data_IF_753996741113
#
_entry.id   IF_753996741113
#
_cell.length_a   1.000
_cell.length_b   1.000
_cell.length_c   1.000
_cell.angle_alpha   90.00
_cell.angle_beta   90.00
_cell.angle_gamma   90.00
#
_symmetry.space_group_name_H-M   'P 1'
#
loop_
_entity.id
_entity.type
_entity.pdbx_description
1 polymer ?
#
# COMPACT_ATOMS: atom_id res chain seq x y z
N UNK A 1 -18.38 -0.69 10.42
CA UNK A 1 -18.17 -1.39 9.83
C UNK A 1 -19.61 -1.16 9.23
N UNK A 2 -20.09 -1.21 8.16
CA UNK A 2 -21.28 -1.60 6.97
C UNK A 2 -22.13 -2.65 7.33
N UNK A 3 -23.92 -2.14 6.82
CA UNK A 3 -24.58 -3.33 7.71
C UNK A 3 -24.56 -4.48 6.36
N UNK A 4 -24.29 -4.16 5.49
CA UNK A 4 -24.40 -5.11 4.43
C UNK A 4 -23.05 -6.24 4.38
N UNK A 5 -21.77 -5.54 4.79
CA UNK A 5 -20.88 -6.42 5.36
C UNK A 5 -21.47 -7.41 6.51
N UNK A 6 -21.60 -6.59 7.60
CA UNK A 6 -22.03 -7.72 8.77
C UNK A 6 -23.46 -8.69 8.69
N UNK A 7 -24.04 -8.44 7.60
CA UNK A 7 -25.09 -9.81 7.53
C UNK A 7 -24.02 -10.56 6.56
N UNK A 8 -23.16 -10.38 5.60
CA UNK A 8 -22.71 -11.40 4.64
C UNK A 8 -21.64 -12.16 5.84
N UNK A 9 -21.21 -11.59 6.60
CA UNK A 9 -20.21 -12.38 7.68
C UNK A 9 -21.11 -13.34 9.00
N UNK A 10 -22.55 -13.05 8.99
CA UNK A 10 -23.29 -13.57 10.03
C UNK A 10 -24.07 -15.05 9.00
N UNK A 11 -24.18 -14.58 8.06
CA UNK A 11 -24.83 -15.61 7.25
C UNK A 11 -23.80 -16.67 6.31
N UNK A 12 -22.51 -16.73 6.48
CA UNK A 12 -21.93 -17.39 6.35
C UNK A 12 -21.32 -18.12 7.33
N UNK A 13 -21.75 -18.09 8.67
CA UNK A 13 -21.28 -18.86 9.84
C UNK A 13 -20.09 -18.88 10.07
N UNK A 14 -19.51 -19.03 11.62
CA UNK A 14 -18.51 -19.66 11.90
C UNK A 14 -17.53 -20.15 10.97
N UNK A 15 -16.44 -19.26 10.80
CA UNK A 15 -14.91 -19.81 9.62
C UNK A 15 -13.76 -19.61 10.07
N UNK A 16 -12.94 -19.56 9.08
CA UNK A 16 -11.26 -19.03 9.59
C UNK A 16 -11.51 -17.79 10.05
N UNK A 17 -12.25 -16.77 9.63
CA UNK A 17 -12.54 -15.42 9.45
C UNK A 17 -13.30 -15.04 10.46
N UNK A 18 -14.30 -15.67 11.40
CA UNK A 18 -15.03 -15.80 11.88
C UNK A 18 -15.81 -16.12 13.40
N UNK A 19 -15.76 -15.58 14.49
CA UNK A 19 -16.13 -16.09 15.44
C UNK A 19 -16.97 -15.33 15.89
N UNK A 20 -18.25 -16.04 17.16
CA UNK A 20 -19.47 -15.45 17.54
C UNK A 20 -19.15 -15.38 18.87
N UNK A 21 -19.49 -14.56 19.95
CA UNK A 21 -19.68 -14.43 21.51
C UNK A 21 -21.23 -14.09 21.69
N UNK A 22 -21.73 -14.50 22.26
CA UNK A 22 -23.36 -13.93 23.21
C UNK A 22 -22.66 -12.74 23.83
N UNK A 23 -21.67 -12.91 24.90
CA UNK A 23 -20.96 -11.82 25.77
C UNK A 23 -19.30 -11.54 25.70
N UNK A 24 -19.24 -10.08 25.99
CA UNK A 24 -17.92 -10.09 26.24
C UNK A 24 -17.35 -10.79 27.22
N UNK A 25 -15.87 -11.12 27.17
CA UNK A 25 -14.84 -11.78 28.32
C UNK A 25 -14.70 -10.97 29.27
N UNK A 26 -15.30 -11.94 30.52
CA UNK A 26 -15.19 -11.84 31.72
C UNK A 26 -13.38 -11.70 32.07
N UNK A 27 -13.75 -10.87 33.47
CA UNK A 27 -12.31 -10.58 33.63
C UNK A 27 -11.46 -11.71 34.27
N UNK A 28 -11.94 -12.68 34.71
CA UNK A 28 -11.72 -14.15 35.10
C UNK A 28 -11.23 -14.93 33.75
N UNK A 29 -11.61 -14.42 32.50
CA UNK A 29 -12.01 -15.09 31.15
C UNK A 29 -10.91 -13.95 29.88
N UNK A 30 -10.09 -13.37 30.35
CA UNK A 30 -9.23 -12.36 29.51
C UNK A 30 -8.00 -13.75 28.48
N UNK A 31 -7.97 -14.61 29.31
CA UNK A 31 -7.13 -15.13 28.42
C UNK A 31 -7.62 -15.86 27.50
N UNK A 32 -9.19 -16.06 27.55
CA UNK A 32 -9.97 -16.18 25.92
C UNK A 32 -9.60 -15.46 24.96
N UNK A 33 -10.02 -14.15 25.64
CA UNK A 33 -9.42 -13.16 24.72
C UNK A 33 -8.36 -12.77 23.37
N UNK A 34 -6.89 -13.37 24.57
CA UNK A 34 -5.79 -13.95 23.68
C UNK A 34 -5.85 -14.43 22.76
N UNK A 35 -6.54 -15.93 23.90
CA UNK A 35 -6.32 -17.25 22.56
C UNK A 35 -7.05 -16.86 21.59
N UNK A 36 -7.78 -16.17 21.46
CA UNK A 36 -9.03 -15.90 20.52
C UNK A 36 -8.08 -15.04 19.37
N UNK A 37 -7.81 -13.93 20.02
CA UNK A 37 -6.56 -13.20 18.99
C UNK A 37 -6.09 -13.42 18.17
N UNK A 38 -4.60 -14.22 19.22
CA UNK A 38 -4.08 -14.98 18.65
C UNK A 38 -4.16 -16.01 17.33
N UNK A 39 -5.14 -16.67 17.65
CA UNK A 39 -5.28 -17.83 16.99
C UNK A 39 -5.75 -16.81 15.57
N UNK A 40 -6.48 -15.70 15.57
CA UNK A 40 -7.09 -15.17 14.49
C UNK A 40 -5.94 -14.53 13.87
N UNK A 41 -4.96 -14.00 14.24
CA UNK A 41 -3.62 -13.27 13.85
C UNK A 41 -3.08 -14.30 13.21
N UNK A 42 -2.91 -15.22 13.91
CA UNK A 42 -2.11 -16.15 12.92
C UNK A 42 -3.13 -17.35 11.73
N UNK A 43 -3.32 -16.77 11.37
CA UNK A 43 -4.38 -17.08 10.07
C UNK A 43 -3.34 -17.16 8.61
N UNK A 44 -3.73 -18.43 8.04
CA UNK A 44 -3.09 -18.39 6.43
C UNK A 44 -3.43 -18.00 5.31
N UNK A 45 -4.68 -17.25 5.67
CA UNK A 45 -5.42 -16.58 4.63
C UNK A 45 -4.62 -15.06 4.80
N UNK A 46 -5.19 -14.23 3.62
CA UNK A 46 -4.96 -12.98 3.55
C UNK A 46 -6.05 -11.53 4.00
N UNK A 47 -6.98 -12.21 4.54
CA UNK A 47 -8.67 -11.82 4.67
C UNK A 47 -8.27 -11.06 6.41
N UNK A 48 -8.88 -10.53 6.89
CA UNK A 48 -9.20 -9.82 8.14
C UNK A 48 -10.57 -10.61 8.87
N UNK A 49 -9.64 -10.80 10.20
CA UNK A 49 -10.99 -11.66 10.77
C UNK A 49 -11.56 -11.21 12.21
N UNK A 50 -12.77 -11.17 12.39
CA UNK A 50 -14.12 -11.10 13.48
C UNK A 50 -13.95 -11.76 14.52
N UNK A 51 -14.16 -10.95 15.61
CA UNK A 51 -14.88 -11.62 16.21
C UNK A 51 -16.68 -10.81 16.97
N UNK A 52 -17.11 -11.75 16.80
CA UNK A 52 -18.79 -10.47 16.59
C UNK A 52 -19.53 -10.94 18.08
N UNK A 53 -19.77 -9.66 19.03
CA UNK A 53 -20.07 -9.96 20.61
C UNK A 53 -21.82 -9.53 20.09
N UNK A 54 -22.43 -10.27 20.82
CA UNK A 54 -23.90 -10.21 20.71
C UNK A 54 -24.73 -11.08 20.22
N UNK A 55 -24.09 -12.12 19.54
CA UNK A 55 -24.73 -13.46 18.62
C UNK A 55 -24.57 -14.65 19.31
N UNK A 56 -25.49 -15.53 19.82
CA UNK A 56 -25.67 -16.47 20.01
C UNK A 56 -24.90 -17.85 18.81
N UNK A 57 -24.16 -18.47 19.25
CA UNK A 57 -23.01 -19.21 18.81
C UNK A 57 -23.67 -20.62 18.18
N UNK A 58 -24.52 -20.92 18.88
CA UNK A 58 -25.74 -22.20 18.28
C UNK A 58 -26.85 -22.01 17.26
N UNK A 59 -27.51 -20.51 18.06
CA UNK A 59 -28.52 -20.38 17.11
C UNK A 59 -28.30 -19.35 15.96
N UNK A 60 -27.34 -18.84 16.29
CA UNK A 60 -26.79 -17.18 15.24
C UNK A 60 -28.04 -16.51 15.77
N UNK A 61 -28.65 -16.22 16.34
CA UNK A 61 -29.75 -15.40 17.33
C UNK A 61 -28.86 -14.14 17.37
N UNK A 62 -28.90 -12.81 16.61
CA UNK A 62 -28.49 -11.26 17.11
C UNK A 62 -29.50 -11.43 18.86
N UNK A 63 -28.85 -11.49 19.81
CA UNK A 63 -29.01 -10.72 21.28
C UNK A 63 -28.78 -9.92 21.56
N UNK A 64 -27.63 -9.20 20.66
CA UNK A 64 -27.32 -8.04 21.28
C UNK A 64 -26.50 -7.55 22.63
N UNK A 65 -26.11 -6.95 23.05
CA UNK A 65 -24.72 -6.70 24.20
C UNK A 65 -25.71 -5.71 25.01
N UNK A 66 -25.52 -5.86 26.42
CA UNK A 66 -25.60 -4.48 27.40
C UNK A 66 -24.91 -3.82 27.30
N UNK A 67 -25.01 -2.59 27.05
CA UNK A 67 -24.28 -1.64 26.76
C UNK A 67 -23.29 -0.72 27.59
N UNK A 68 -24.38 -0.83 28.91
CA UNK A 68 -23.32 -1.09 30.30
C UNK A 68 -22.24 -2.25 30.65
N UNK A 69 -22.36 -3.06 30.47
CA UNK A 69 -21.61 -4.44 30.59
C UNK A 69 -20.03 -3.75 31.29
N UNK A 70 -19.63 -3.77 32.14
CA UNK A 70 -18.34 -3.91 32.91
C UNK A 70 -17.25 -4.33 32.28
N UNK A 71 -17.47 -5.59 31.50
CA UNK A 71 -16.34 -5.89 30.88
C UNK A 71 -15.98 -5.40 29.33
N UNK A 72 -17.64 -4.67 28.80
CA UNK A 72 -17.00 -4.40 27.36
C UNK A 72 -15.62 -3.31 27.42
N UNK A 73 -15.01 -3.75 26.50
CA UNK A 73 -13.58 -3.33 26.18
C UNK A 73 -13.74 -1.99 24.80
N UNK A 74 -12.78 -1.03 24.65
CA UNK A 74 -12.37 -0.43 23.89
C UNK A 74 -11.25 -0.94 23.17
N UNK A 75 -10.88 -0.45 21.96
CA UNK A 75 -9.75 -1.25 20.85
C UNK A 75 -8.07 -0.59 21.80
N UNK A 76 -8.78 0.46 22.60
CA UNK A 76 -7.46 1.28 23.31
C UNK A 76 -6.78 -0.24 24.39
N UNK A 77 -8.31 -0.70 24.66
CA UNK A 77 -7.87 -1.63 25.93
C UNK A 77 -7.54 -2.80 25.74
N UNK A 78 -7.91 -3.26 24.64
CA UNK A 78 -7.71 -4.55 23.95
C UNK A 78 -5.73 -4.25 23.84
N UNK A 79 -5.27 -3.24 22.79
CA UNK A 79 -4.27 -2.76 22.48
C UNK A 79 -3.46 -2.88 23.69
N UNK A 80 -3.47 -2.12 24.17
CA UNK A 80 -2.83 -2.17 25.69
C UNK A 80 -3.03 -3.54 26.20
N UNK A 81 -3.59 -4.27 26.50
CA UNK A 81 -3.79 -5.42 27.21
C UNK A 81 -2.62 -6.45 26.38
N UNK A 82 -2.26 -6.27 24.88
CA UNK A 82 -1.22 -7.07 23.76
C UNK A 82 -0.66 -6.39 24.72
N UNK A 83 0.16 -5.00 24.55
CA UNK A 83 1.41 -4.28 24.32
C UNK A 83 1.84 -4.55 25.93
N UNK A 84 1.17 -5.18 27.16
CA UNK A 84 1.64 -6.13 28.35
C UNK A 84 2.32 -7.33 27.91
N UNK A 85 2.16 -7.87 27.33
CA UNK A 85 2.06 -9.36 26.91
C UNK A 85 3.81 -9.20 25.88
N UNK A 86 4.85 -9.84 25.77
CA UNK A 86 6.12 -9.97 25.23
C UNK A 86 5.75 -10.82 24.18
N UNK A 87 5.73 -10.57 22.78
CA UNK A 87 4.91 -10.70 21.70
C UNK A 87 6.14 -11.15 20.87
N UNK A 88 6.15 -12.14 20.23
CA UNK A 88 7.25 -12.23 19.08
C UNK A 88 7.34 -11.01 18.40
N UNK A 89 8.50 -10.62 18.40
CA UNK A 89 9.17 -9.64 16.89
C UNK A 89 8.59 -8.39 18.00
N UNK A 90 8.24 -8.27 18.98
CA UNK A 90 7.45 -6.94 19.33
C UNK A 90 6.52 -6.50 18.54
N UNK A 91 5.91 -7.51 17.95
CA UNK A 91 4.73 -6.98 17.15
C UNK A 91 3.25 -7.23 17.83
N UNK A 92 2.81 -6.20 17.74
CA UNK A 92 1.81 -5.92 18.52
C UNK A 92 0.41 -6.11 17.38
N UNK A 93 -0.36 -7.48 17.00
CA UNK A 93 -1.80 -6.97 16.45
C UNK A 93 -2.49 -5.42 16.22
N UNK A 94 -2.78 -5.27 15.15
CA UNK A 94 -3.68 -4.35 14.68
C UNK A 94 -5.07 -4.69 14.91
N UNK A 95 -5.99 -4.07 15.74
CA UNK A 95 -7.47 -4.06 16.05
C UNK A 95 -8.29 -3.03 15.81
N UNK A 96 -9.56 -3.10 15.76
CA UNK A 96 -10.42 -2.21 15.45
C UNK A 96 -11.41 -3.01 16.41
N UNK A 97 -12.06 -2.01 17.65
CA UNK A 97 -13.61 -2.45 18.19
C UNK A 97 -14.36 -1.21 17.70
N UNK A 98 -15.08 -1.75 16.94
CA UNK A 98 -16.55 -0.81 16.46
C UNK A 98 -17.66 -1.66 16.97
N UNK A 99 -18.93 -0.81 17.18
CA UNK A 99 -20.48 -1.51 17.63
C UNK A 99 -21.58 -0.88 15.96
N UNK A 100 -22.36 -1.58 15.74
CA UNK A 100 -23.41 -1.38 14.93
C UNK A 100 -24.84 -2.12 15.82
N UNK A 101 -25.49 -0.86 15.18
CA UNK A 101 -27.08 -1.59 15.51
C UNK A 101 -27.83 -2.50 14.42
N UNK A 102 -28.88 -3.15 15.26
CA UNK A 102 -28.82 -4.17 13.95
C UNK A 102 -30.43 -4.72 14.58
N UNK A 103 -31.62 -4.06 14.19
CA UNK A 103 -32.95 -4.15 14.52
C UNK A 103 -33.23 -4.04 15.95
N UNK A 104 -32.96 -2.77 16.57
CA UNK A 104 -33.17 -2.43 18.06
C UNK A 104 -31.53 -2.95 18.76
N UNK A 105 -30.88 -3.73 18.27
CA UNK A 105 -29.65 -4.43 18.94
C UNK A 105 -28.75 -4.03 19.11
N UNK A 106 -27.49 -3.96 19.81
CA UNK A 106 -26.04 -3.33 19.66
C UNK A 106 -25.62 -4.76 19.47
N UNK A 107 -24.53 -4.65 18.42
CA UNK A 107 -23.57 -5.80 18.43
C UNK A 107 -22.18 -4.88 18.58
N UNK A 108 -20.59 -5.76 19.11
CA UNK A 108 -19.41 -4.86 19.11
C UNK A 108 -18.76 -6.12 18.06
N UNK A 109 -17.85 -5.49 17.26
CA UNK A 109 -16.87 -6.11 16.42
C UNK A 109 -15.77 -5.49 16.94
N UNK A 110 -14.93 -7.08 17.09
CA UNK A 110 -13.50 -6.90 17.05
C UNK A 110 -12.66 -7.39 15.54
N UNK A 111 -12.48 -6.40 15.06
CA UNK A 111 -11.63 -6.51 13.15
C UNK A 111 -10.01 -6.62 14.58
N UNK A 112 -9.73 -7.84 13.80
CA UNK A 112 -8.47 -8.07 13.67
C UNK A 112 -7.76 -8.36 12.61
N UNK A 113 -7.30 -7.24 11.89
CA UNK A 113 -6.05 -7.06 10.79
C UNK A 113 -5.70 -7.83 10.33
N UNK A 114 -5.51 -8.18 9.21
CA UNK A 114 -4.55 -8.96 8.66
C UNK A 114 -2.76 -8.93 8.74
N UNK A 115 -1.86 -9.47 8.79
CA UNK A 115 -0.70 -9.29 8.99
C UNK A 115 -0.08 -10.51 8.18
N UNK A 116 1.58 -10.23 7.53
CA UNK A 116 2.16 -10.84 7.49
C UNK A 116 3.21 -11.56 8.34
N UNK A 117 3.27 -10.76 9.48
CA UNK A 117 4.24 -10.79 10.72
C UNK A 117 3.95 -11.93 11.27
N UNK A 118 3.29 -13.19 11.03
CA UNK A 118 3.40 -14.56 11.33
C UNK A 118 4.14 -15.34 11.20
N UNK A 119 4.10 -16.34 12.02
CA UNK A 119 3.79 -16.67 13.48
C UNK A 119 3.98 -15.41 14.54
N UNK A 120 2.96 -15.13 15.11
CA UNK A 120 3.01 -14.62 16.44
C UNK A 120 2.60 -15.60 17.49
N UNK A 121 3.47 -15.17 18.85
CA UNK A 121 3.51 -15.92 19.83
C UNK A 121 3.74 -15.57 21.42
N UNK A 122 3.78 -15.82 21.88
CA UNK A 122 4.20 -15.51 23.65
C UNK A 122 5.53 -15.90 24.10
N UNK A 123 6.61 -14.88 23.46
CA UNK A 123 7.67 -15.12 24.53
C UNK A 123 8.07 -15.60 26.08
N UNK A 124 6.81 -15.25 26.88
CA UNK A 124 6.84 -15.95 28.11
C UNK A 124 5.54 -16.31 28.31
N UNK A 125 5.20 -17.15 29.37
CA UNK A 125 4.12 -17.84 30.03
C UNK A 125 3.23 -16.70 30.41
N UNK A 126 1.57 -16.81 29.82
CA UNK A 126 1.01 -16.16 30.22
C UNK A 126 0.02 -16.93 31.16
N UNK A 127 0.07 -16.18 32.44
CA UNK A 127 -1.22 -16.90 33.37
C UNK A 127 -2.04 -16.20 33.55
N UNK A 128 -3.69 -17.06 33.60
CA UNK A 128 -5.24 -16.45 34.37
C UNK A 128 -5.82 -17.49 35.30
N UNK A 129 -5.77 -17.37 36.42
CA UNK A 129 -5.81 -18.48 37.48
C UNK A 129 -4.70 -19.58 37.23
N UNK A 130 -5.92 -20.79 36.64
CA UNK A 130 -5.07 -22.17 36.23
C UNK A 130 -4.83 -22.43 35.29
N UNK A 131 -5.09 -21.54 34.39
CA UNK A 131 -4.55 -21.24 32.62
C UNK A 131 -3.68 -20.86 32.27
N UNK A 132 -2.77 -21.45 31.17
CA UNK A 132 -1.56 -21.31 30.65
C UNK A 132 -1.68 -21.20 29.30
N UNK A 133 -0.75 -20.31 28.53
CA UNK A 133 -0.84 -19.93 27.41
C UNK A 133 0.53 -20.37 27.60
N UNK A 134 1.69 -20.96 26.92
CA UNK A 134 3.25 -21.64 27.22
C UNK A 134 3.72 -20.34 26.45
N UNK A 135 4.92 -19.98 26.76
CA UNK A 135 5.99 -19.77 25.23
C UNK A 135 6.31 -20.00 24.45
N UNK A 136 6.05 -19.67 23.22
CA UNK A 136 6.45 -20.44 21.88
C UNK A 136 5.53 -20.88 21.60
N UNK A 137 4.45 -21.50 21.94
CA UNK A 137 3.28 -21.98 21.67
C UNK A 137 2.81 -21.19 20.80
N UNK A 138 2.36 -21.30 19.44
CA UNK A 138 1.71 -21.11 18.15
C UNK A 138 0.07 -21.39 18.49
N UNK A 139 -0.49 -20.45 18.36
CA UNK A 139 -2.35 -20.33 18.46
C UNK A 139 -2.11 -20.38 17.17
N UNK A 140 -3.35 -20.72 16.62
CA UNK A 140 -4.22 -20.37 14.08
C UNK A 140 -5.41 -21.67 14.88
N UNK A 141 -6.23 -20.56 13.94
CA UNK A 141 -7.21 -21.55 13.39
C UNK A 141 -7.36 -21.63 12.19
N UNK A 142 -8.19 -23.36 11.82
CA UNK A 142 -7.68 -23.62 10.84
C UNK A 142 -9.18 -24.36 10.79
N UNK A 143 -9.98 -24.42 9.48
CA UNK A 143 -11.39 -25.26 9.80
C UNK A 143 -12.48 -25.26 10.47
N UNK A 144 -11.99 -23.40 10.71
CA UNK A 144 -13.19 -22.56 11.42
C UNK A 144 -12.86 -23.50 12.87
N UNK A 145 -11.89 -23.75 13.34
CA UNK A 145 -11.24 -24.25 14.70
C UNK A 145 -10.09 -23.66 15.03
N UNK A 146 -10.31 -23.53 16.63
CA UNK A 146 -9.00 -23.08 17.23
C UNK A 146 -8.24 -23.86 17.59
N UNK A 147 -6.68 -23.24 17.43
CA UNK A 147 -6.03 -24.53 18.47
C UNK A 147 -5.63 -24.39 19.85
N UNK A 148 -6.61 -25.71 20.11
CA UNK A 148 -6.70 -25.34 21.79
C UNK A 148 -5.22 -25.47 22.46
N UNK A 149 -5.39 -24.77 24.03
CA UNK A 149 -4.59 -23.94 23.97
C UNK A 149 -3.81 -24.99 25.25
N UNK A 150 -3.58 -25.94 25.24
CA UNK A 150 -2.58 -26.90 25.52
C UNK A 150 -1.78 -27.83 24.16
N UNK A 151 -2.08 -27.22 23.21
CA UNK A 151 -1.51 -27.63 22.16
C UNK A 151 -0.46 -26.61 21.35
N UNK A 152 0.01 -26.75 20.29
CA UNK A 152 0.11 -25.58 19.38
C UNK A 152 -0.40 -26.03 17.79
N UNK A 153 -0.33 -25.11 17.15
CA UNK A 153 -0.67 -25.67 15.32
C UNK A 153 -0.19 -26.98 15.11
N UNK A 154 -0.82 -27.53 14.35
CA UNK A 154 -0.13 -29.09 13.53
C UNK A 154 1.36 -27.96 12.51
N UNK A 155 2.26 -28.99 12.43
CA UNK A 155 3.49 -28.17 11.81
C UNK A 155 3.06 -27.97 9.93
N UNK A 156 2.27 -28.53 9.37
CA UNK A 156 1.87 -28.02 8.16
C UNK A 156 0.90 -26.63 8.20
N UNK A 157 0.57 -26.71 9.06
CA UNK A 157 -0.18 -24.64 9.49
C UNK A 157 1.09 -24.11 9.61
N UNK A 158 2.51 -24.21 10.34
CA UNK A 158 3.84 -23.51 10.73
C UNK A 158 4.08 -23.14 10.16
N UNK A 159 3.73 -24.20 8.49
CA UNK A 159 4.97 -24.18 7.71
C UNK A 159 4.35 -22.86 6.69
N UNK A 160 3.04 -23.18 6.83
CA UNK A 160 2.55 -21.67 6.07
C UNK A 160 1.91 -20.55 6.11
N UNK A 161 2.22 -20.44 8.00
CA UNK A 161 2.74 -18.95 8.81
C UNK A 161 4.00 -19.19 8.22
N UNK A 162 4.99 -19.33 8.05
CA UNK A 162 6.28 -19.00 7.27
C UNK A 162 6.48 -18.40 6.76
N UNK A 163 5.84 -19.18 5.31
CA UNK A 163 5.58 -19.32 3.95
C UNK A 163 4.78 -17.99 4.10
N UNK A 164 3.95 -17.51 4.37
CA UNK A 164 3.19 -16.02 4.86
C UNK A 164 4.59 -14.91 5.05
N UNK A 165 5.14 -15.46 6.21
CA UNK A 165 6.13 -14.57 6.59
C UNK A 165 6.93 -13.80 5.73
N UNK A 166 7.57 -14.93 5.06
CA UNK A 166 8.46 -14.53 3.77
C UNK A 166 8.26 -14.24 2.33
N UNK A 167 6.58 -13.91 2.64
CA UNK A 167 5.99 -14.42 1.36
C UNK A 167 6.22 -15.50 0.12
N UNK A 168 6.30 -16.31 0.36
CA UNK A 168 6.95 -17.61 -0.16
C UNK A 168 5.46 -18.52 -0.81
N UNK A 169 4.24 -17.62 -0.21
CA UNK A 169 3.17 -18.41 -0.69
C UNK A 169 2.41 -17.20 -1.59
N UNK A 170 3.33 -16.24 -1.62
CA UNK A 170 2.62 -15.02 -3.06
C UNK A 170 3.81 -15.37 -4.41
N UNK A 171 3.04 -14.80 -5.60
CA UNK A 171 3.78 -14.75 -6.60
C UNK A 171 4.77 -14.41 -7.13
N UNK A 172 5.25 -14.25 -7.76
CA UNK A 172 7.03 -14.01 -8.46
C UNK A 172 6.72 -12.69 -8.17
N UNK A 173 5.97 -11.71 -8.85
CA UNK A 173 5.23 -10.36 -9.09
C UNK A 173 5.14 -9.71 -7.96
N UNK A 174 4.02 -10.48 -6.70
CA UNK A 174 3.90 -9.63 -5.41
C UNK A 174 4.74 -9.81 -4.48
N UNK A 175 6.06 -10.85 -4.52
CA UNK A 175 7.16 -10.90 -3.71
C UNK A 175 7.97 -10.17 -3.95
N UNK A 176 8.43 -9.68 -5.65
CA UNK A 176 8.74 -8.38 -5.64
C UNK A 176 8.53 -7.20 -5.34
N UNK A 177 7.18 -6.87 -5.71
CA UNK A 177 6.51 -5.52 -4.97
C UNK A 177 6.79 -5.33 -3.60
N UNK A 178 7.03 -6.40 -2.82
CA UNK A 178 6.95 -6.59 -1.57
C UNK A 178 8.75 -6.23 -1.21
N UNK A 179 9.53 -6.68 -1.77
CA UNK A 179 11.14 -6.63 -1.73
C UNK A 179 11.36 -5.21 -2.03
N UNK A 180 10.55 -4.52 -2.88
CA UNK A 180 10.87 -2.81 -3.45
C UNK A 180 10.83 -1.91 -2.22
N UNK A 181 9.90 -2.29 -1.20
CA UNK A 181 9.37 -1.64 -0.06
C UNK A 181 10.73 -1.79 0.91
N UNK A 182 11.60 -2.48 1.37
CA UNK A 182 12.44 -2.87 1.79
C UNK A 182 13.69 -1.44 1.20
N UNK A 183 13.56 -0.23 1.38
CA UNK A 183 14.53 0.54 0.63
C UNK A 183 16.18 0.49 1.32
N UNK A 184 15.96 -0.34 2.84
CA UNK A 184 17.39 -0.37 3.40
C UNK A 184 18.33 -1.51 3.20
N UNK A 185 17.67 -2.15 2.58
CA UNK A 185 18.30 -3.59 2.35
C UNK A 185 18.83 -3.67 0.74
N UNK A 186 18.60 -2.56 -0.20
CA UNK A 186 18.96 -2.67 -1.60
C UNK A 186 20.22 -1.73 -1.55
N UNK A 187 21.43 -2.24 -2.58
CA UNK A 187 22.80 -1.65 -2.86
C UNK A 187 22.70 -1.24 -4.00
N UNK A 188 23.06 -0.15 -4.32
CA UNK A 188 23.27 0.29 -5.95
C UNK A 188 24.57 0.02 -6.38
N UNK A 189 25.08 -0.58 -7.37
CA UNK A 189 26.51 -1.06 -8.36
C UNK A 189 26.46 -0.38 -9.54
N UNK A 190 27.38 0.85 -9.52
CA UNK A 190 27.39 1.16 -10.68
C UNK A 190 28.00 0.49 -12.00
N UNK A 191 27.43 0.66 -13.24
CA UNK A 191 28.63 0.06 -14.23
C UNK A 191 29.83 -0.26 -14.51
N UNK A 192 29.90 -1.51 -14.73
CA UNK A 192 31.64 -2.11 -14.86
C UNK A 192 32.04 -3.00 -15.71
N UNK A 193 33.04 -3.22 -16.12
CA UNK A 193 33.31 -4.35 -17.31
C UNK A 193 32.40 -4.34 -18.11
N UNK A 194 31.42 -3.69 -18.98
CA UNK A 194 30.45 -3.89 -19.30
C UNK A 194 28.54 -4.60 -18.80
N UNK A 195 28.87 -4.91 -17.64
CA UNK A 195 27.72 -5.28 -16.87
C UNK A 195 26.65 -3.43 -16.78
N UNK A 196 25.43 -3.77 -16.97
CA UNK A 196 24.53 -2.22 -16.72
C UNK A 196 25.07 -1.70 -14.90
N UNK A 197 24.57 -0.69 -14.88
CA UNK A 197 24.24 -0.31 -13.19
C UNK A 197 23.52 -0.93 -12.73
N UNK A 198 23.22 -1.24 -11.64
CA UNK A 198 21.93 -2.12 -11.16
C UNK A 198 21.75 -2.02 -9.18
N UNK A 199 20.60 -2.27 -9.07
CA UNK A 199 19.98 -2.05 -7.33
C UNK A 199 19.99 -3.68 -7.77
N UNK A 200 20.92 -4.68 -6.45
CA UNK A 200 20.48 -5.85 -5.43
C UNK A 200 20.22 -6.13 -4.70
N UNK A 201 19.39 -6.94 -4.06
CA UNK A 201 18.60 -6.95 -2.90
C UNK A 201 19.29 -7.18 -1.76
N UNK A 202 19.90 -6.92 -0.50
CA UNK A 202 21.13 -7.93 -0.37
C UNK A 202 20.83 -8.96 0.73
N UNK A 203 19.07 -9.22 1.02
CA UNK A 203 18.38 -10.46 1.75
C UNK A 203 18.50 -11.68 1.17
N UNK A 204 17.96 -11.31 -0.71
CA UNK A 204 18.41 -12.35 -0.99
C UNK A 204 18.83 -11.95 -3.04
N UNK A 205 19.94 -11.47 -3.14
CA UNK A 205 20.69 -11.40 -4.62
C UNK A 205 19.74 -11.90 -6.06
N UNK A 206 19.05 -12.79 -5.92
CA UNK A 206 18.47 -13.38 -6.97
C UNK A 206 17.20 -12.08 -7.37
N UNK A 207 16.99 -11.10 -6.43
CA UNK A 207 16.01 -10.12 -6.89
C UNK A 207 16.96 -9.07 -7.09
N UNK A 208 17.22 -8.46 -8.47
CA UNK A 208 18.00 -7.58 -9.01
C UNK A 208 16.99 -6.38 -9.69
N UNK A 209 17.96 -5.22 -9.95
CA UNK A 209 17.32 -4.37 -11.31
C UNK A 209 18.21 -4.23 -12.30
N UNK A 210 18.86 -4.18 -12.92
CA UNK A 210 19.21 -3.83 -14.36
C UNK A 210 18.70 -2.60 -14.82
N UNK A 211 19.94 -1.43 -14.71
CA UNK A 211 19.62 -0.42 -16.12
C UNK A 211 20.49 -0.38 -16.86
N UNK A 212 19.36 -0.36 -17.75
CA UNK A 212 20.01 -0.65 -19.16
C UNK A 212 19.19 0.51 -20.55
N UNK A 213 20.25 1.29 -21.02
CA UNK A 213 19.80 2.19 -21.79
C UNK A 213 18.79 1.89 -22.84
N UNK A 214 17.74 2.74 -22.61
CA UNK A 214 16.67 2.52 -24.05
C UNK A 214 17.08 2.96 -25.53
N UNK A 215 17.28 2.00 -26.21
CA UNK A 215 17.80 2.12 -27.54
C UNK A 215 17.01 2.29 -28.36
N UNK A 216 15.49 2.58 -28.14
CA UNK A 216 14.20 2.56 -28.66
C UNK A 216 14.46 3.94 -29.41
N UNK A 217 15.43 4.84 -29.55
CA UNK A 217 15.86 6.44 -30.31
C UNK A 217 14.08 7.12 -30.13
N UNK A 218 13.81 7.47 -28.59
CA UNK A 218 12.78 8.41 -28.15
C UNK A 218 13.46 10.00 -28.11
N UNK A 219 13.35 10.18 -29.34
CA UNK A 219 13.70 11.44 -29.37
C UNK A 219 12.63 12.50 -28.97
N UNK A 220 11.36 12.01 -27.75
CA UNK A 220 10.56 12.39 -27.47
C UNK A 220 10.93 13.22 -26.09
N UNK A 221 10.90 14.63 -25.91
CA UNK A 221 10.50 15.29 -25.04
C UNK A 221 9.54 15.32 -24.00
N UNK A 222 9.54 14.79 -23.22
CA UNK A 222 8.51 14.43 -21.56
C UNK A 222 8.77 15.49 -21.30
N UNK A 223 7.27 16.28 -20.61
CA UNK A 223 6.76 17.04 -20.42
C UNK A 223 7.42 17.59 -17.94
N UNK A 224 7.78 16.17 -17.98
CA UNK A 224 8.39 16.46 -16.72
C UNK A 224 9.73 16.71 -16.58
N UNK A 225 10.37 16.78 -18.05
CA UNK A 225 12.02 17.49 -17.96
C UNK A 225 12.10 18.35 -17.78
N UNK A 226 10.63 19.69 -18.19
CA UNK A 226 10.50 20.84 -17.76
C UNK A 226 10.55 21.33 -16.15
N UNK A 227 10.52 20.56 -15.27
CA UNK A 227 10.56 20.41 -14.06
C UNK A 227 11.83 21.04 -13.52
N UNK A 228 12.96 19.89 -14.25
CA UNK A 228 13.97 19.95 -13.44
C UNK A 228 14.90 21.43 -14.08
N UNK A 229 16.53 21.30 -13.25
CA UNK A 229 16.99 22.39 -13.46
C UNK A 229 17.55 22.75 -14.47
N UNK A 230 17.92 21.28 -15.65
CA UNK A 230 18.56 20.14 -16.93
C UNK A 230 17.77 19.84 -17.42
N UNK A 231 18.05 19.81 -18.40
CA UNK A 231 17.11 19.33 -19.63
C UNK A 231 18.05 17.84 -20.57
N UNK A 232 18.97 17.77 -19.72
CA UNK A 232 19.64 16.57 -20.50
C UNK A 232 19.12 14.98 -19.85
N UNK A 233 18.44 14.13 -20.90
CA UNK A 233 18.03 13.09 -19.90
C UNK A 233 18.46 12.13 -20.41
N UNK A 234 18.68 10.78 -20.14
CA UNK A 234 18.80 9.61 -20.49
C UNK A 234 17.85 8.73 -20.18
N UNK A 235 17.56 8.13 -21.32
CA UNK A 235 16.60 7.11 -21.33
C UNK A 235 16.98 5.55 -20.69
N UNK A 236 16.55 4.98 -19.52
CA UNK A 236 16.63 3.91 -19.52
C UNK A 236 15.19 2.63 -19.31
N UNK A 237 15.95 1.59 -19.37
CA UNK A 237 14.62 0.46 -19.06
C UNK A 237 15.54 -0.20 -17.47
N UNK A 238 14.69 0.18 -16.40
CA UNK A 238 14.62 -0.49 -15.37
C UNK A 238 13.97 -2.24 -15.02
N UNK A 239 14.92 -3.02 -15.72
CA UNK A 239 14.67 -4.50 -15.66
C UNK A 239 14.25 -5.12 -14.40
N UNK A 240 13.53 -5.52 -13.88
CA UNK A 240 13.17 -6.32 -12.54
C UNK A 240 13.18 -7.73 -13.15
N UNK A 241 14.33 -8.16 -11.92
CA UNK A 241 14.29 -9.19 -12.40
C UNK A 241 14.62 -10.27 -10.99
N UNK A 242 14.23 -11.49 -11.31
CA UNK A 242 14.66 -12.65 -10.12
C UNK A 242 15.25 -14.13 -10.85
N UNK A 243 16.70 -14.54 -10.99
CA UNK A 243 17.13 -15.22 -10.93
C UNK A 243 17.50 -15.66 -12.79
N UNK A 244 17.30 -14.57 -12.93
CA UNK A 244 17.87 -14.29 -14.39
C UNK A 244 16.35 -14.36 -15.33
N UNK A 245 15.19 -14.23 -15.11
CA UNK A 245 13.85 -13.96 -15.64
C UNK A 245 13.63 -12.59 -15.35
N UNK A 246 13.26 -12.16 -16.30
CA UNK A 246 12.95 -10.87 -16.59
C UNK A 246 11.34 -10.93 -16.12
N UNK A 247 10.90 -9.80 -14.75
CA UNK A 247 9.46 -9.82 -14.08
C UNK A 247 8.98 -9.04 -14.72
N UNK A 248 9.32 -8.06 -14.87
CA UNK A 248 8.51 -6.74 -15.70
C UNK A 248 9.77 -5.70 -15.90
N UNK A 249 9.51 -4.55 -16.54
CA UNK A 249 10.49 -3.62 -16.89
C UNK A 249 9.45 -2.20 -16.97
N UNK A 250 10.31 -1.22 -16.26
CA UNK A 250 9.95 0.20 -16.28
C UNK A 250 10.54 0.87 -16.93
N UNK A 251 10.32 2.08 -17.79
CA UNK A 251 11.18 3.31 -18.41
C UNK A 251 11.12 4.13 -16.91
N UNK A 252 12.99 4.48 -16.86
CA UNK A 252 13.26 5.12 -16.18
C UNK A 252 13.71 6.83 -16.73
N UNK A 253 13.72 8.12 -16.52
CA UNK A 253 14.62 9.04 -16.68
C UNK A 253 15.79 8.79 -15.93
N UNK A 254 16.71 9.28 -16.11
CA UNK A 254 18.31 9.26 -15.51
C UNK A 254 18.91 10.73 -16.25
N UNK A 255 18.89 11.85 -15.27
CA UNK A 255 19.21 13.19 -15.57
C UNK A 255 20.67 13.20 -14.99
N UNK A 256 21.47 13.23 -16.09
CA UNK A 256 23.33 13.29 -15.87
C UNK A 256 23.73 13.89 -15.12
N UNK A 257 23.34 15.64 -15.45
CA UNK A 257 23.82 16.49 -14.67
C UNK A 257 23.49 16.58 -13.33
N UNK A 258 22.56 15.86 -12.82
CA UNK A 258 21.99 15.73 -10.97
C UNK A 258 21.46 14.77 -10.72
N UNK A 259 22.38 13.78 -11.35
CA UNK A 259 22.45 12.29 -11.39
C UNK A 259 20.89 11.84 -10.64
N UNK A 260 19.44 12.00 -11.34
CA UNK A 260 18.77 12.01 -10.69
C UNK A 260 17.81 10.75 -11.45
N UNK A 261 17.49 9.69 -10.57
CA UNK A 261 16.45 8.73 -10.82
C UNK A 261 15.17 8.85 -10.62
N UNK A 262 14.34 8.68 -12.07
CA UNK A 262 12.96 8.70 -11.81
C UNK A 262 12.23 7.98 -12.68
N UNK A 263 11.45 7.00 -11.98
CA UNK A 263 10.28 6.19 -13.13
C UNK A 263 9.10 7.20 -13.73
N UNK A 264 8.75 6.75 -15.11
CA UNK A 264 7.93 7.45 -15.75
C UNK A 264 7.12 7.15 -15.33
N UNK A 265 5.76 8.25 -14.76
CA UNK A 265 4.31 8.31 -14.29
C UNK A 265 3.59 7.57 -15.63
N UNK A 266 2.66 6.82 -15.18
CA UNK A 266 1.21 6.96 -16.26
C UNK A 266 0.79 7.77 -16.83
N UNK A 267 0.30 7.96 -17.89
CA UNK A 267 -0.54 8.81 -18.74
C UNK A 267 -2.25 8.36 -18.47
N UNK A 268 -2.70 9.49 -17.78
CA UNK A 268 -4.31 9.30 -17.29
C UNK A 268 -4.74 10.37 -18.08
N UNK A 269 -6.04 10.25 -18.55
CA UNK A 269 -6.80 10.97 -19.10
C UNK A 269 -8.59 11.59 -18.57
N UNK A 270 -8.63 12.54 -18.75
CA UNK A 270 -10.28 13.00 -18.40
C UNK A 270 -10.90 13.76 -19.46
N UNK A 271 -12.13 13.31 -19.25
CA UNK A 271 -12.29 13.66 -21.00
C UNK A 271 -13.25 15.02 -20.31
N UNK A 272 -12.80 16.41 -21.18
CA UNK A 272 -13.34 17.48 -21.47
C UNK A 272 -15.25 17.57 -22.29
N UNK A 273 -15.43 18.58 -22.47
CA UNK A 273 -16.43 18.88 -23.39
C UNK A 273 -16.23 18.59 -25.05
N UNK A 274 -15.47 18.98 -24.97
CA UNK A 274 -14.82 18.88 -26.51
C UNK A 274 -13.93 17.78 -26.86
N UNK A 275 -12.81 17.72 -26.06
CA UNK A 275 -11.54 16.94 -25.80
C UNK A 275 -11.11 16.14 -24.87
N UNK A 276 -10.36 15.53 -24.64
CA UNK A 276 -9.52 14.72 -23.51
C UNK A 276 -8.42 15.43 -23.04
N UNK A 277 -7.88 16.09 -21.54
CA UNK A 277 -6.30 16.40 -21.29
C UNK A 277 -6.23 15.02 -20.75
N UNK A 278 -4.70 15.01 -21.02
CA UNK A 278 -3.71 14.04 -19.63
C UNK A 278 -3.36 14.57 -18.68
N UNK A 279 -2.92 13.80 -18.15
CA UNK A 279 -1.99 13.97 -16.50
C UNK A 279 -1.36 12.94 -16.11
N UNK A 280 -0.31 13.21 -15.20
CA UNK A 280 0.40 11.80 -14.77
C UNK A 280 -0.15 11.18 -13.75
N UNK A 281 -0.23 10.04 -13.44
CA UNK A 281 -0.38 9.15 -12.25
C UNK A 281 0.49 8.35 -11.86
N UNK A 282 0.60 7.69 -10.63
CA UNK A 282 0.75 6.65 -10.13
C UNK A 282 -0.60 5.86 -9.20
N UNK A 283 -0.85 4.69 -9.15
CA UNK A 283 -1.39 3.85 -7.90
C UNK A 283 -0.09 3.41 -7.00
N UNK A 284 -0.55 3.66 -5.79
CA UNK A 284 -0.09 3.50 -4.42
C UNK A 284 0.45 2.05 -4.79
N UNK A 285 1.36 1.73 -3.87
CA UNK A 285 1.47 -0.01 -3.70
C UNK A 285 1.98 -1.07 -4.57
N UNK A 286 2.00 0.07 -6.35
CA UNK A 286 2.15 -0.67 -7.75
C UNK A 286 3.78 -1.00 -7.44
N UNK A 287 4.27 -1.50 -8.69
CA UNK A 287 5.71 -1.74 -8.63
C UNK A 287 6.01 -0.51 -9.03
N UNK A 288 5.56 0.47 -10.35
CA UNK A 288 5.88 1.16 -10.92
C UNK A 288 6.17 2.18 -9.66
N UNK A 289 5.07 2.72 -8.44
CA UNK A 289 5.47 3.25 -7.68
C UNK A 289 6.71 3.16 -6.37
N UNK A 290 6.32 1.97 -6.12
CA UNK A 290 7.63 1.02 -5.30
C UNK A 290 9.23 1.13 -5.58
N UNK A 291 9.11 1.11 -7.00
CA UNK A 291 10.31 1.23 -7.37
C UNK A 291 10.52 2.98 -7.56
N UNK A 292 9.79 3.73 -7.66
CA UNK A 292 10.07 5.06 -7.52
C UNK A 292 10.37 5.37 -6.20
N UNK A 293 9.30 4.68 -5.11
CA UNK A 293 10.32 4.91 -4.11
C UNK A 293 11.75 4.39 -3.48
N UNK A 294 12.13 3.23 -3.99
CA UNK A 294 13.50 3.17 -3.71
C UNK A 294 13.98 4.05 -4.61
N UNK A 295 14.36 3.95 -5.38
CA UNK A 295 15.11 4.75 -6.30
C UNK A 295 15.53 6.32 -5.68
N UNK A 296 14.40 6.74 -4.78
CA UNK A 296 14.62 7.85 -4.42
C UNK A 296 15.33 7.77 -2.29
N UNK A 297 15.12 6.18 -1.56
CA UNK A 297 14.81 5.84 -0.23
C UNK A 297 15.79 5.33 -0.49
N UNK A 298 16.48 4.23 -1.12
CA UNK A 298 17.55 3.81 -1.41
C UNK A 298 18.92 4.36 -0.62
N UNK A 299 19.92 3.79 0.73
CA UNK A 299 20.99 4.77 0.86
C UNK A 299 22.21 4.99 -0.03
N UNK A 300 22.24 3.92 -0.63
CA UNK A 300 23.05 3.84 -1.95
C UNK A 300 22.71 4.19 -3.31
N UNK A 301 21.52 4.82 -3.57
CA UNK A 301 21.11 5.52 -4.38
C UNK A 301 21.61 6.28 -5.16
N UNK A 302 21.50 6.79 -6.23
CA UNK A 302 22.24 8.51 -6.79
C UNK A 302 21.53 9.47 -6.98
N UNK A 303 20.29 9.10 -6.19
CA UNK A 303 19.34 10.52 -5.58
C UNK A 303 19.97 11.23 -4.21
N UNK A 304 20.21 11.92 -4.51
CA UNK A 304 20.91 13.01 -3.47
C UNK A 304 19.68 13.43 -2.42
N UNK A 305 20.24 13.73 -0.99
CA UNK A 305 18.85 14.40 -0.13
C UNK A 305 18.97 16.00 -0.86
N UNK A 306 19.47 16.45 -1.30
CA UNK A 306 19.52 18.10 -2.18
C UNK A 306 18.47 17.93 -3.11
N UNK A 307 18.36 16.61 -3.82
CA UNK A 307 17.39 17.08 -5.03
C UNK A 307 16.18 16.92 -4.43
N UNK A 308 15.72 16.51 -2.92
CA UNK A 308 14.00 16.37 -2.72
C UNK A 308 12.87 17.77 -3.24
N UNK A 309 13.76 18.73 -3.09
CA UNK A 309 13.14 19.89 -3.51
C UNK A 309 12.63 19.73 -5.59
N UNK A 310 13.58 18.84 -6.08
CA UNK A 310 13.13 18.84 -7.32
C UNK A 310 12.49 17.58 -7.35
N UNK A 311 12.31 16.80 -6.56
CA UNK A 311 11.56 15.63 -6.32
C UNK A 311 10.03 15.93 -6.13
N UNK A 312 10.13 16.96 -5.15
CA UNK A 312 8.68 17.56 -5.11
C UNK A 312 8.27 18.56 -5.46
N UNK A 313 8.85 19.50 -6.59
CA UNK A 313 8.63 19.83 -7.77
C UNK A 313 8.03 19.14 -8.49
N UNK A 314 8.40 18.02 -9.25
CA UNK A 314 7.99 16.77 -10.05
C UNK A 314 7.04 16.21 -9.60
N UNK A 315 6.71 15.98 -8.42
CA UNK A 315 5.51 14.93 -7.84
C UNK A 315 4.34 15.75 -7.40
N UNK A 316 4.69 17.25 -7.35
CA UNK A 316 3.19 18.19 -7.27
C UNK A 316 1.75 18.64 -8.28
N UNK A 317 2.26 17.74 -9.54
CA UNK A 317 1.84 17.54 -10.92
C UNK A 317 1.00 16.12 -11.09
N UNK A 318 2.31 15.08 -10.28
CA UNK A 318 1.80 13.85 -10.57
C UNK A 318 0.55 13.49 -9.22
N UNK A 319 -0.48 12.48 -9.61
CA UNK A 319 -1.37 12.12 -9.51
C UNK A 319 -1.30 10.89 -8.50
N UNK A 320 -1.41 10.46 -6.98
CA UNK A 320 -1.06 9.02 -6.27
C UNK A 320 -2.74 8.48 -6.03
N UNK A 321 -3.10 7.59 -6.52
CA UNK A 321 -4.50 6.92 -6.26
C UNK A 321 -3.93 5.50 -5.43
N UNK A 322 -5.08 5.42 -4.12
CA UNK A 322 -5.07 4.22 -3.89
C UNK A 322 -5.01 3.14 -4.65
N UNK A 323 -5.85 3.43 -5.75
CA UNK A 323 -6.34 1.97 -6.46
C UNK A 323 -6.73 2.54 -7.76
N UNK A 324 -7.33 1.72 -8.53
CA UNK A 324 -7.74 2.04 -10.10
C UNK A 324 -9.11 2.28 -9.81
N UNK A 325 -9.56 1.87 -9.07
CA UNK A 325 -11.50 2.52 -8.99
C UNK A 325 -11.27 3.54 -8.45
N UNK A 326 -10.38 4.39 -7.08
CA UNK A 326 -10.42 5.57 -7.02
C UNK A 326 -10.19 6.57 -8.08
N UNK A 327 -8.72 6.48 -9.10
CA UNK A 327 -8.82 6.53 -10.00
C UNK A 327 -9.99 7.01 -10.72
N UNK A 328 -11.01 6.47 -11.37
CA UNK A 328 -12.59 6.13 -12.05
C UNK A 328 -13.02 7.65 -11.83
N UNK A 329 -13.41 6.87 -10.15
CA UNK A 329 -14.17 7.63 -9.66
C UNK A 329 -13.95 9.09 -9.67
N UNK A 330 -12.46 9.71 -9.13
CA UNK A 330 -11.99 10.98 -9.66
C UNK A 330 -11.93 11.71 -10.83
N UNK A 331 -11.58 10.63 -11.94
CA UNK A 331 -11.38 11.58 -13.10
C UNK A 331 -13.14 11.79 -13.70
N UNK A 332 -14.37 10.85 -13.11
CA UNK A 332 -15.09 10.74 -13.11
C UNK A 332 -15.93 12.14 -12.33
N UNK A 333 -15.42 12.85 -11.68
CA UNK A 333 -16.19 13.82 -10.48
C UNK A 333 -15.53 15.17 -10.91
N UNK A 334 -14.51 15.04 -11.59
CA UNK A 334 -13.13 16.28 -11.63
C UNK A 334 -13.82 16.85 -13.27
N UNK A 335 -14.32 15.70 -13.98
CA UNK A 335 -15.23 16.00 -15.39
C UNK A 335 -16.20 16.60 -15.23
N UNK A 336 -16.92 16.10 -14.00
CA UNK A 336 -18.45 16.86 -14.25
C UNK A 336 -18.50 17.91 -13.32
N UNK A 337 -17.40 18.22 -12.56
CA UNK A 337 -17.24 19.59 -11.85
C UNK A 337 -16.46 20.85 -11.89
N UNK A 338 -15.52 20.52 -12.69
CA UNK A 338 -14.63 21.49 -13.35
C UNK A 338 -15.26 21.73 -14.95
N UNK A 339 -15.00 23.08 -15.37
CA UNK A 339 -15.16 23.23 -17.10
C UNK A 339 -13.26 23.22 -16.84
N UNK A 340 -12.85 22.28 -17.54
CA UNK A 340 -11.23 21.78 -17.68
C UNK A 340 -10.67 22.65 -18.98
N UNK A 341 -11.44 22.71 -19.33
CA UNK A 341 -10.76 23.80 -20.70
C UNK A 341 -10.39 25.49 -20.22
N UNK A 342 -11.55 25.85 -19.96
CA UNK A 342 -11.46 27.03 -19.03
C UNK A 342 -9.82 27.03 -17.55
N UNK A 343 -10.20 25.75 -16.62
CA UNK A 343 -9.50 25.54 -15.46
C UNK A 343 -7.73 25.53 -15.83
N UNK A 344 -7.72 24.76 -16.48
CA UNK A 344 -6.01 24.17 -17.07
C UNK A 344 -5.27 24.75 -18.24
N UNK A 345 -6.04 25.79 -19.22
CA UNK A 345 -6.00 26.71 -20.50
C UNK A 345 -4.25 27.27 -19.76
N UNK A 346 -3.46 26.85 -20.82
CA UNK A 346 -2.12 28.01 -20.43
C UNK A 346 -1.97 28.81 -21.19
N UNK A 347 -1.98 30.08 -20.41
CA UNK A 347 -1.61 31.29 -21.25
C UNK A 347 -0.37 31.25 -22.09
N UNK A 348 -0.10 32.58 -22.63
CA UNK A 348 0.89 32.73 -23.42
C UNK A 348 1.77 33.35 -22.72
N UNK A 349 1.95 33.92 -22.01
CA UNK A 349 3.36 34.22 -20.85
C UNK A 349 4.10 33.06 -19.99
N UNK A 350 2.86 32.12 -19.79
CA UNK A 350 3.34 30.69 -19.43
C UNK A 350 3.90 29.58 -20.24
N UNK A 351 3.18 29.94 -21.31
CA UNK A 351 3.90 28.88 -23.06
C UNK A 351 5.25 29.75 -23.24
N UNK A 352 5.18 31.06 -23.38
CA UNK A 352 6.78 31.45 -23.42
C UNK A 352 7.64 31.73 -22.38
N UNK A 353 7.61 31.37 -20.96
CA UNK A 353 8.85 31.08 -20.22
C UNK A 353 8.76 29.80 -20.53
N UNK A 354 7.73 29.05 -20.78
CA UNK A 354 8.14 27.38 -20.88
C UNK A 354 9.69 27.19 -22.24
N UNK A 355 9.15 27.83 -23.39
CA UNK A 355 9.68 27.64 -24.57
C UNK A 355 11.52 28.42 -24.23
N UNK A 356 11.40 29.41 -23.47
CA UNK A 356 12.75 30.10 -23.00
C UNK A 356 13.52 28.68 -22.40
N UNK A 357 12.70 28.10 -21.78
CA UNK A 357 13.62 26.72 -21.11
C UNK A 357 14.07 25.72 -21.63
N UNK A 358 12.95 25.71 -22.99
CA UNK A 358 13.56 24.78 -23.83
C UNK A 358 14.44 24.82 -24.87
N UNK A 359 16.14 24.39 -24.26
CA UNK A 359 17.24 24.35 -24.92
C UNK A 359 17.27 23.45 -26.05
N UNK A 360 16.45 23.18 -27.00
CA UNK A 360 16.18 22.09 -27.55
C UNK A 360 16.70 22.36 -29.02
N UNK A 361 17.38 21.86 -29.92
CA UNK A 361 17.52 22.48 -31.53
C UNK A 361 16.15 21.70 -32.12
N UNK A 362 15.14 22.06 -31.93
CA UNK A 362 13.72 21.08 -32.65
C UNK A 362 13.68 22.38 -33.87
N UNK A 363 13.47 21.65 -34.67
CA UNK A 363 13.64 22.05 -36.10
C UNK A 363 12.17 22.74 -36.23
N UNK A 364 11.49 23.03 -35.52
CA UNK A 364 10.05 23.10 -36.15
C UNK A 364 9.18 23.67 -34.98
N UNK A 365 8.91 25.24 -35.14
CA UNK A 365 8.91 25.84 -34.04
C UNK A 365 7.45 26.03 -33.56
N UNK A 366 6.48 25.06 -34.56
CA UNK A 366 4.95 24.70 -34.21
C UNK A 366 4.99 23.32 -33.24
N UNK A 367 6.18 22.62 -32.94
CA UNK A 367 6.13 21.49 -32.09
C UNK A 367 6.43 22.11 -30.77
N UNK A 368 7.51 23.12 -30.40
CA UNK A 368 7.58 23.91 -29.51
C UNK A 368 6.26 24.16 -28.21
N UNK A 369 6.02 25.34 -29.54
CA UNK A 369 4.46 25.96 -28.48
C UNK A 369 3.55 24.73 -28.44
N UNK A 370 3.33 23.35 -28.97
CA UNK A 370 2.03 22.12 -28.96
C UNK A 370 2.84 22.04 -27.68
N UNK A 371 4.17 21.51 -27.27
CA UNK A 371 5.12 20.85 -26.09
C UNK A 371 4.65 21.60 -25.13
N UNK A 372 4.97 23.26 -25.33
CA UNK A 372 4.98 24.19 -23.83
C UNK A 372 3.34 24.10 -23.53
N UNK A 373 2.08 24.17 -24.62
CA UNK A 373 1.05 24.52 -23.68
C UNK A 373 0.56 22.74 -23.53
N UNK A 374 1.15 21.69 -24.17
CA UNK A 374 0.43 20.59 -23.38
C UNK A 374 1.21 19.85 -22.01
N UNK A 375 2.28 20.80 -22.09
CA UNK A 375 3.01 20.54 -20.36
C UNK A 375 2.49 21.20 -19.15
N UNK A 376 2.18 22.20 -20.07
CA UNK A 376 1.19 23.54 -18.84
C UNK A 376 -0.18 22.91 -18.17
N UNK A 377 -0.85 22.42 -19.35
CA UNK A 377 -2.16 21.88 -19.21
C UNK A 377 -2.72 20.71 -18.36
N UNK A 378 -1.50 19.61 -18.84
CA UNK A 378 -0.81 18.51 -18.17
C UNK A 378 -0.34 18.81 -16.66
N UNK A 379 0.41 19.46 -16.38
CA UNK A 379 0.89 20.24 -14.83
C UNK A 379 -0.55 20.53 -13.81
N UNK A 380 -1.11 21.48 -14.54
CA UNK A 380 -2.62 22.48 -13.80
C UNK A 380 -3.28 21.20 -13.99
N UNK A 381 -3.55 20.35 -14.36
CA UNK A 381 -4.69 18.95 -14.74
C UNK A 381 -4.56 18.61 -13.35
N UNK A 382 -2.75 18.03 -13.24
CA UNK A 382 -2.30 16.78 -12.15
C UNK A 382 -2.72 17.70 -10.38
N UNK A 383 -2.66 18.82 -10.98
CA UNK A 383 -2.38 19.56 -9.37
C UNK A 383 -4.12 20.31 -8.60
N UNK A 384 -4.88 20.15 -9.93
CA UNK A 384 -6.51 20.03 -9.47
C UNK A 384 -6.77 19.03 -9.20
N UNK A 385 -6.40 17.88 -9.57
CA UNK A 385 -6.70 16.70 -9.64
C UNK A 385 -6.54 16.57 -7.95
N UNK A 386 -5.42 16.83 -7.46
CA UNK A 386 -4.86 16.52 -6.03
C UNK A 386 -5.57 17.12 -5.47
N UNK A 387 -5.77 18.90 -5.29
CA UNK A 387 -6.59 19.68 -4.92
C UNK A 387 -8.05 18.88 -4.44
N UNK A 388 -8.27 18.61 -5.41
CA UNK A 388 -9.70 18.00 -5.40
C UNK A 388 -9.78 16.84 -4.20
N UNK A 389 -8.51 16.12 -4.39
CA UNK A 389 -8.68 14.78 -3.63
C UNK A 389 -8.73 15.19 -2.02
N UNK A 390 -7.78 16.01 -2.08
CA UNK A 390 -6.88 16.47 -0.18
C UNK A 390 -8.27 17.01 -0.05
N UNK A 391 -9.39 17.84 -0.34
CA UNK A 391 -10.60 18.82 -0.14
C UNK A 391 -11.33 17.46 0.34
N UNK A 392 -11.20 16.38 -0.38
CA UNK A 392 -12.36 15.05 -0.35
C UNK A 392 -11.90 14.29 0.95
N UNK A 393 -10.46 14.58 1.52
CA UNK A 393 -10.74 13.54 2.31
C UNK A 393 -10.48 14.34 3.74
N UNK A 394 -10.22 15.74 3.77
CA UNK A 394 -10.46 16.36 4.69
C UNK A 394 -12.16 16.37 5.31
N UNK A 395 -13.16 16.01 3.95
CA UNK A 395 -14.78 16.12 4.19
C UNK A 395 -14.61 14.64 5.13
N UNK A 396 -14.15 14.03 4.83
CA UNK A 396 -14.17 12.66 5.31
C UNK A 396 -13.49 12.24 7.10
N UNK A 397 -12.95 13.25 7.52
CA UNK A 397 -12.56 13.53 9.19
C UNK A 397 -13.73 13.91 9.98
#
# INVERSE_FOLDING_TARGET
MEISKFYDLVSNGENDRVDYKKKWYTKDKKIDLVIDILNFVNTVHHEDCYIIIGIEDESKEIVGIDTNDENRLQAEDVTDHLRNLSLSGNYIPEIEVSSIEIEDKICDIITIYNTDHTPIYLMKDYRNGRRIIGAGQILSRNQGSNTPIDRTAPDYILEKLWRKRFHLDKDIKDRYNSVLKDYNNWTFVDSFNGNPARFIYNLDPNFYIDLIDDMSGRDQFQPISLNAVRLKITWKLASLKYNHLEIESKLIYWMDDARFLQVCPYPGFVSGAQESFSYEYFIADSIAFNLNELLWKCPSSLNHHYLYEQKNRIMKSVVIYSSLEEKRIVESDVSAQFNLQKNIEATEEEIKTVEERIDIDINNANNEYNWAKNYIEQNKLGRLINSYMEENDDSKK
#
